data_IF_510499986375
#
_entry.id   IF_510499986375
#
_cell.length_a   1.000
_cell.length_b   1.000
_cell.length_c   1.000
_cell.angle_alpha   90.00
_cell.angle_beta   90.00
_cell.angle_gamma   90.00
#
_symmetry.space_group_name_H-M   'P 1'
#
loop_
_entity.id
_entity.type
_entity.pdbx_description
1 polymer ?
#
# COMPACT_ATOMS: atom_id res chain seq x y z
N UNK A 1 -4.65 22.68 20.77
CA UNK A 1 -4.93 23.25 19.63
C UNK A 1 -4.85 22.97 18.22
N UNK A 2 -5.69 21.95 17.67
CA UNK A 2 -5.70 20.93 16.28
C UNK A 2 -5.67 22.18 15.31
N UNK A 3 -4.91 23.16 14.59
CA UNK A 3 -5.51 23.49 13.40
C UNK A 3 -5.64 22.48 12.05
N UNK A 4 -6.74 22.25 11.64
CA UNK A 4 -7.22 21.41 10.57
C UNK A 4 -6.80 22.22 9.53
N UNK A 5 -5.62 21.88 8.74
CA UNK A 5 -5.09 22.46 8.08
C UNK A 5 -5.97 22.00 6.63
N UNK A 6 -7.41 22.92 6.32
CA UNK A 6 -8.39 22.45 4.82
C UNK A 6 -7.31 22.77 4.28
N UNK A 7 -6.50 21.89 3.29
CA UNK A 7 -5.94 22.13 2.06
C UNK A 7 -6.63 22.58 1.06
N UNK A 8 -6.27 24.07 0.03
CA UNK A 8 -7.32 24.19 -0.36
C UNK A 8 -7.71 24.05 -1.79
N UNK A 9 -8.95 22.94 -2.17
CA UNK A 9 -9.06 22.57 -3.62
C UNK A 9 -8.89 23.50 -4.73
N UNK A 10 -8.79 24.30 -4.42
CA UNK A 10 -8.34 25.54 -5.59
C UNK A 10 -6.54 25.06 -6.24
N UNK A 11 -5.73 24.75 -5.28
CA UNK A 11 -4.18 23.82 -5.47
C UNK A 11 -4.50 22.82 -6.63
N UNK A 12 -5.37 21.78 -6.08
CA UNK A 12 -5.41 20.62 -7.15
C UNK A 12 -6.25 20.74 -8.31
N UNK A 13 -7.43 21.80 -8.50
CA UNK A 13 -7.92 22.23 -9.80
C UNK A 13 -6.73 22.36 -10.81
N UNK A 14 -5.83 23.45 -10.05
CA UNK A 14 -4.85 24.05 -11.24
C UNK A 14 -3.45 23.20 -11.70
N UNK A 15 -3.28 21.81 -10.33
CA UNK A 15 -2.42 21.02 -10.73
C UNK A 15 -3.08 19.84 -11.97
N UNK A 16 -4.13 19.80 -11.89
CA UNK A 16 -5.10 18.92 -13.02
C UNK A 16 -5.60 19.65 -14.12
N UNK A 17 -5.99 20.87 -14.03
CA UNK A 17 -6.51 21.56 -15.10
C UNK A 17 -4.65 21.07 -16.17
N UNK A 18 -3.98 21.12 -15.59
CA UNK A 18 -2.84 21.15 -16.36
C UNK A 18 -2.44 19.71 -16.89
N UNK A 19 -2.94 18.64 -16.07
CA UNK A 19 -2.89 16.82 -16.61
C UNK A 19 -4.01 17.14 -17.38
N UNK A 20 -5.07 18.23 -17.82
CA UNK A 20 -5.99 17.76 -18.99
C UNK A 20 -5.35 18.52 -20.43
N UNK A 21 -4.47 18.73 -20.29
CA UNK A 21 -4.23 19.33 -21.83
C UNK A 21 -3.10 18.90 -22.42
N UNK A 22 -2.82 17.52 -21.70
CA UNK A 22 -1.92 16.37 -22.82
C UNK A 22 -2.38 15.22 -23.53
N UNK A 23 -4.25 15.39 -22.75
CA UNK A 23 -5.15 13.99 -23.77
C UNK A 23 -5.73 15.25 -25.18
N UNK A 24 -5.82 15.06 -26.35
CA UNK A 24 -6.59 16.04 -26.92
C UNK A 24 -8.06 16.22 -26.41
N UNK A 25 -8.82 17.17 -27.03
CA UNK A 25 -9.76 17.90 -26.60
C UNK A 25 -11.17 16.78 -27.37
N UNK A 26 -11.20 15.49 -26.91
CA UNK A 26 -12.72 14.93 -27.57
C UNK A 26 -13.44 15.17 -26.06
N UNK A 27 -14.85 16.32 -26.12
CA UNK A 27 -15.82 16.52 -26.08
C UNK A 27 -16.05 15.96 -24.57
N UNK A 28 -16.84 17.06 -23.68
CA UNK A 28 -17.53 16.46 -22.57
C UNK A 28 -18.32 15.35 -22.60
N UNK A 29 -17.85 14.30 -22.37
CA UNK A 29 -18.89 13.07 -21.82
C UNK A 29 -19.58 13.66 -20.66
N UNK A 30 -20.76 13.94 -21.03
CA UNK A 30 -21.97 13.79 -19.83
C UNK A 30 -21.70 12.71 -18.78
N UNK A 31 -21.83 13.08 -17.48
CA UNK A 31 -20.85 12.41 -15.98
C UNK A 31 -22.28 11.57 -16.42
N UNK A 32 -22.66 9.83 -16.57
CA UNK A 32 -23.66 8.97 -15.87
C UNK A 32 -23.31 9.11 -14.97
N UNK A 33 -24.44 9.45 -14.07
CA UNK A 33 -25.21 9.27 -12.39
C UNK A 33 -25.25 7.69 -12.05
N UNK A 34 -24.42 6.97 -12.54
CA UNK A 34 -23.98 5.94 -12.06
C UNK A 34 -23.34 5.40 -11.00
N UNK A 35 -23.74 5.03 -10.17
CA UNK A 35 -23.20 4.60 -8.84
C UNK A 35 -21.88 3.73 -8.97
N UNK A 36 -20.41 4.34 -9.32
CA UNK A 36 -19.54 3.64 -9.27
C UNK A 36 -19.80 2.78 -8.09
N UNK A 37 -19.40 1.21 -9.18
CA UNK A 37 -19.31 0.26 -8.23
C UNK A 37 -17.94 0.08 -7.43
N UNK A 38 -18.13 0.64 -6.46
CA UNK A 38 -16.99 0.32 -5.48
C UNK A 38 -16.11 -1.40 -5.06
N UNK A 39 -16.76 -1.89 -5.08
CA UNK A 39 -16.08 -3.13 -5.23
C UNK A 39 -15.35 -3.42 -6.84
N UNK A 40 -15.62 -2.83 -7.77
CA UNK A 40 -14.73 -3.51 -8.86
C UNK A 40 -13.46 -2.38 -8.73
N UNK A 41 -13.55 -1.15 -8.24
CA UNK A 41 -12.41 -0.49 -7.71
C UNK A 41 -11.42 -0.65 -6.40
N UNK A 42 -11.90 -1.41 -6.02
CA UNK A 42 -11.38 -1.94 -4.83
C UNK A 42 -10.18 -3.15 -5.20
N UNK A 43 -11.46 -4.19 -6.08
CA UNK A 43 -10.54 -5.24 -6.69
C UNK A 43 -9.55 -5.16 -7.43
N UNK A 44 -9.22 -3.83 -7.73
CA UNK A 44 -8.25 -3.46 -8.78
C UNK A 44 -7.20 -3.10 -8.13
N UNK A 45 -7.21 -2.55 -6.84
CA UNK A 45 -6.35 -2.14 -6.22
C UNK A 45 -5.08 -3.18 -5.20
N UNK A 46 -6.67 -4.09 -5.45
CA UNK A 46 -5.98 -5.41 -4.66
C UNK A 46 -5.31 -6.17 -5.81
N UNK A 47 -5.99 -6.06 -6.65
CA UNK A 47 -4.95 -6.82 -8.06
C UNK A 47 -3.56 -6.51 -8.59
N UNK A 48 -3.34 -5.19 -8.41
CA UNK A 48 -2.32 -4.58 -8.50
C UNK A 48 -1.33 -5.08 -7.71
N UNK A 49 -1.79 -4.71 -6.18
CA UNK A 49 -0.85 -5.28 -5.36
C UNK A 49 -0.20 -6.68 -5.63
N UNK A 50 -1.53 -7.33 -5.51
CA UNK A 50 -0.84 -9.29 -5.98
C UNK A 50 -0.17 -9.19 -7.07
N UNK A 51 -0.01 -8.32 -8.03
CA UNK A 51 0.50 -8.63 -9.27
C UNK A 51 2.42 -8.45 -9.05
N UNK A 52 2.46 -7.10 -8.07
CA UNK A 52 3.82 -6.74 -7.18
C UNK A 52 4.34 -7.50 -6.22
N UNK A 53 3.39 -8.27 -5.74
CA UNK A 53 3.77 -9.69 -4.53
C UNK A 53 4.09 -10.54 -5.27
N UNK A 54 3.62 -11.23 -6.40
CA UNK A 54 3.85 -12.27 -6.72
C UNK A 54 5.13 -12.31 -8.00
N UNK A 55 5.36 -10.58 -8.43
CA UNK A 55 6.10 -10.60 -9.57
C UNK A 55 5.60 -10.85 -10.46
N UNK A 56 4.40 -10.68 -11.15
CA UNK A 56 3.69 -11.35 -12.17
C UNK A 56 3.63 -10.35 -13.23
N UNK A 57 4.86 -11.14 -14.55
CA UNK A 57 5.04 -10.41 -15.66
C UNK A 57 4.61 -9.87 -16.35
N UNK A 58 2.94 -10.66 -16.32
CA UNK A 58 1.41 -10.64 -17.59
C UNK A 58 1.32 -9.20 -17.03
N UNK A 59 1.27 -8.90 -15.98
CA UNK A 59 0.33 -7.41 -15.39
C UNK A 59 1.17 -5.90 -16.07
N UNK A 60 2.22 -6.47 -16.48
CA UNK A 60 3.61 -5.34 -16.93
C UNK A 60 2.61 -3.99 -17.82
N UNK A 61 1.84 -4.43 -18.35
CA UNK A 61 1.13 -3.49 -19.58
C UNK A 61 0.02 -2.90 -18.98
N UNK A 62 -0.47 -3.44 -18.20
CA UNK A 62 -1.70 -2.91 -17.46
C UNK A 62 -1.24 -2.14 -16.43
N UNK A 63 -0.57 -2.33 -15.58
CA UNK A 63 0.09 -1.06 -14.52
C UNK A 63 0.65 -0.10 -15.32
N UNK A 64 0.57 -0.26 -16.64
CA UNK A 64 1.51 0.94 -16.94
C UNK A 64 0.16 1.64 -17.88
N UNK A 65 -0.39 1.02 -18.30
CA UNK A 65 -1.54 1.59 -18.65
C UNK A 65 -2.69 2.44 -17.61
N UNK A 66 -2.70 2.14 -16.36
CA UNK A 66 -3.07 2.89 -15.51
C UNK A 66 -2.24 4.09 -15.17
N UNK A 67 -1.17 4.16 -15.80
CA UNK A 67 -0.08 5.33 -15.34
C UNK A 67 -0.56 6.56 -16.23
N UNK A 68 -0.84 5.83 -17.34
CA UNK A 68 -1.09 6.68 -18.85
C UNK A 68 -2.54 7.16 -19.20
N UNK A 69 -3.38 6.36 -18.79
CA UNK A 69 -4.49 6.11 -19.62
C UNK A 69 -5.62 5.77 -17.69
N UNK A 70 -6.01 6.97 -17.02
CA UNK A 70 -6.73 6.51 -15.99
C UNK A 70 -8.00 5.87 -16.80
N UNK A 71 -8.63 5.15 -15.97
CA UNK A 71 -10.13 4.33 -15.93
C UNK A 71 -11.35 5.43 -15.92
N UNK A 72 -12.35 4.80 -16.48
CA UNK A 72 -13.42 5.97 -15.96
C UNK A 72 -14.23 5.78 -15.14
N UNK A 73 -14.03 6.80 -13.68
CA UNK A 73 -14.21 6.67 -12.08
C UNK A 73 -13.42 6.78 -11.62
N UNK A 74 -12.14 6.91 -12.17
CA UNK A 74 -10.70 7.63 -11.89
C UNK A 74 -10.69 9.38 -11.00
N UNK A 75 -12.03 9.70 -11.29
CA UNK A 75 -12.22 11.51 -10.42
C UNK A 75 -12.94 11.13 -9.79
N UNK A 76 -13.82 10.01 -9.06
CA UNK A 76 -13.92 9.97 -7.87
C UNK A 76 -13.25 9.89 -6.70
N UNK A 77 -13.77 11.05 -5.94
CA UNK A 77 -12.96 10.99 -4.63
C UNK A 77 -13.51 9.80 -4.11
N UNK A 78 -12.69 9.05 -3.80
CA UNK A 78 -12.91 7.83 -2.86
C UNK A 78 -11.86 8.06 -1.61
N UNK A 79 -12.06 8.05 -0.23
CA UNK A 79 -11.65 7.62 0.68
C UNK A 79 -11.41 6.06 1.07
N UNK A 80 -10.07 6.45 0.42
CA UNK A 80 -9.33 4.65 0.82
C UNK A 80 -9.04 5.20 2.18
N UNK A 81 -9.24 4.25 3.07
CA UNK A 81 -9.19 4.18 4.82
C UNK A 81 -7.95 4.58 5.19
N UNK A 82 -6.49 5.30 4.17
CA UNK A 82 -5.17 5.41 4.61
C UNK A 82 -5.31 6.87 5.05
N UNK A 83 -6.35 6.89 5.97
CA UNK A 83 -5.63 9.04 6.49
C UNK A 83 -5.86 9.92 5.47
N UNK A 84 -5.79 9.65 4.07
CA UNK A 84 -5.73 10.64 3.29
C UNK A 84 -6.67 10.61 2.02
N UNK A 85 -7.21 11.54 1.47
CA UNK A 85 -8.11 11.65 0.73
C UNK A 85 -7.81 12.06 -0.10
N UNK A 86 -7.50 11.23 -1.61
CA UNK A 86 -7.35 11.20 -2.96
C UNK A 86 -8.62 10.94 -3.83
N UNK A 87 -8.07 11.03 -5.35
CA UNK A 87 -8.26 10.86 -6.74
C UNK A 87 -8.39 9.44 -6.51
N UNK A 88 -9.36 8.35 -6.56
CA UNK A 88 -8.88 7.24 -7.43
C UNK A 88 -7.82 6.87 -7.72
N UNK A 89 -7.15 7.94 -9.09
CA UNK A 89 -6.52 8.00 -10.23
C UNK A 89 -5.09 7.82 -8.98
N UNK A 90 -5.16 8.62 -8.08
CA UNK A 90 -3.94 8.72 -7.51
C UNK A 90 -3.89 7.13 -6.81
N UNK A 91 -4.07 6.86 -6.00
CA UNK A 91 -4.18 5.54 -5.53
C UNK A 91 -3.75 4.26 -6.40
N UNK A 92 -4.70 4.82 -8.00
CA UNK A 92 -3.97 3.53 -9.01
C UNK A 92 -2.90 3.93 -9.52
N UNK A 93 -2.55 4.81 -9.15
CA UNK A 93 -0.68 5.37 -10.06
C UNK A 93 0.18 4.94 -9.13
N UNK A 94 -0.12 4.98 -7.89
CA UNK A 94 0.63 4.83 -6.85
C UNK A 94 0.69 3.39 -6.28
N UNK A 95 -0.43 2.37 -6.55
CA UNK A 95 -0.26 0.99 -6.83
C UNK A 95 0.61 0.48 -7.87
N UNK A 96 0.07 1.16 -8.99
CA UNK A 96 0.78 0.41 -10.20
C UNK A 96 2.91 1.09 -10.02
N UNK A 97 2.77 1.82 -9.54
CA UNK A 97 4.15 2.34 -9.32
C UNK A 97 4.96 1.00 -8.57
N UNK A 98 4.70 0.92 -7.46
CA UNK A 98 4.90 0.09 -5.89
C UNK A 98 4.83 -1.00 -6.92
N UNK A 99 3.77 -1.59 -7.44
CA UNK A 99 3.91 -2.63 -8.62
C UNK A 99 4.70 -3.08 -9.28
N UNK A 100 5.17 -2.25 -10.25
CA UNK A 100 6.15 -2.35 -10.92
C UNK A 100 7.86 -2.05 -10.67
N UNK A 101 7.85 -1.70 -9.56
CA UNK A 101 9.19 -1.53 -8.87
C UNK A 101 9.66 -3.28 -8.19
N UNK A 102 8.34 -3.53 -7.81
CA UNK A 102 8.34 -4.86 -7.51
C UNK A 102 8.84 -6.41 -8.50
N UNK A 103 8.28 -6.49 -9.81
CA UNK A 103 8.41 -7.26 -10.74
C UNK A 103 9.88 -6.41 -11.07
N UNK A 104 10.15 -5.41 -11.23
CA UNK A 104 10.87 -5.20 -11.42
C UNK A 104 11.39 -5.25 -13.09
N UNK A 105 10.62 -5.20 -14.02
CA UNK A 105 10.84 -5.43 -15.24
C UNK A 105 11.38 -4.41 -15.91
N UNK A 106 12.46 -4.97 -17.33
CA UNK A 106 12.90 -3.79 -17.96
C UNK A 106 11.96 -2.87 -19.16
N UNK A 107 11.00 -3.92 -19.55
CA UNK A 107 10.28 -2.67 -20.87
C UNK A 107 9.44 -1.86 -20.06
N UNK A 108 9.73 -1.97 -19.05
CA UNK A 108 8.47 -0.92 -18.21
C UNK A 108 9.31 0.09 -18.12
N UNK A 109 10.89 0.46 -18.07
CA UNK A 109 11.64 1.59 -18.16
C UNK A 109 11.48 2.70 -19.40
N UNK A 110 11.17 2.35 -20.69
CA UNK A 110 10.68 3.40 -21.62
C UNK A 110 9.56 4.27 -21.50
N UNK A 111 9.15 3.43 -20.47
CA UNK A 111 7.02 4.28 -20.39
C UNK A 111 7.21 5.49 -19.22
N UNK A 112 8.25 4.61 -17.73
CA UNK A 112 8.01 5.33 -16.72
C UNK A 112 9.24 6.66 -16.84
N UNK A 113 10.50 6.46 -17.91
CA UNK A 113 11.38 7.09 -18.31
C UNK A 113 10.67 8.84 -19.43
N UNK A 114 9.57 8.28 -19.94
CA UNK A 114 8.51 9.27 -20.77
C UNK A 114 7.85 9.71 -19.23
N UNK A 115 7.05 9.18 -18.60
CA UNK A 115 6.46 9.67 -17.69
C UNK A 115 7.31 10.75 -17.00
N UNK A 116 7.91 10.67 -16.24
CA UNK A 116 9.44 11.32 -15.94
C UNK A 116 9.31 12.90 -16.07
N UNK A 117 9.51 13.15 -17.90
CA UNK A 117 9.81 14.47 -18.53
C UNK A 117 8.12 15.24 -18.27
N UNK A 118 7.00 14.53 -18.47
CA UNK A 118 5.80 14.73 -18.24
C UNK A 118 5.87 15.90 -16.83
N UNK A 119 5.38 17.03 -17.32
CA UNK A 119 5.25 17.94 -15.95
C UNK A 119 4.34 17.53 -14.72
N UNK A 120 3.19 17.17 -15.30
CA UNK A 120 2.37 16.37 -14.08
C UNK A 120 2.63 15.59 -13.04
N UNK A 121 3.81 14.81 -13.48
CA UNK A 121 4.05 13.27 -12.94
C UNK A 121 5.68 14.30 -11.92
N UNK A 122 6.08 15.32 -12.40
CA UNK A 122 7.52 15.72 -11.65
C UNK A 122 7.38 15.88 -10.11
N UNK A 123 5.88 15.31 -9.73
CA UNK A 123 5.59 16.00 -7.87
C UNK A 123 5.38 14.36 -7.77
N UNK A 124 5.03 13.21 -8.40
CA UNK A 124 5.23 11.81 -7.98
C UNK A 124 5.70 11.59 -7.23
N UNK A 125 6.07 11.11 -5.76
CA UNK A 125 7.40 10.97 -4.89
C UNK A 125 7.29 9.67 -5.08
N UNK A 126 6.43 8.39 -6.13
CA UNK A 126 6.98 7.11 -6.25
C UNK A 126 7.54 6.70 -6.96
N UNK A 127 8.10 7.84 -8.47
CA UNK A 127 8.35 7.73 -9.73
C UNK A 127 9.78 7.17 -9.72
N UNK A 128 10.48 8.28 -9.66
CA UNK A 128 12.33 8.29 -9.37
C UNK A 128 12.41 6.97 -8.51
N UNK A 129 11.71 7.05 -7.32
CA UNK A 129 12.13 5.16 -6.36
C UNK A 129 12.22 4.44 -7.24
N UNK A 130 10.86 4.17 -8.12
CA UNK A 130 10.38 2.90 -8.70
C UNK A 130 11.47 2.94 -9.96
N UNK A 131 11.74 4.14 -10.62
CA UNK A 131 12.82 3.80 -11.85
C UNK A 131 14.26 3.25 -10.97
N UNK A 132 14.65 4.24 -10.18
CA UNK A 132 15.53 3.37 -9.33
C UNK A 132 16.06 2.18 -9.22
N UNK A 133 15.24 1.93 -8.50
CA UNK A 133 14.91 0.17 -7.59
C UNK A 133 14.44 -0.96 -8.92
N UNK A 134 14.45 -0.46 -10.55
CA UNK A 134 14.11 -1.28 -11.21
C UNK A 134 16.17 -1.11 -12.15
N UNK A 135 16.09 -0.63 -11.86
CA UNK A 135 17.20 -0.27 -12.36
C UNK A 135 18.38 -0.85 -11.33
N UNK A 136 18.00 -0.81 -10.08
CA UNK A 136 19.13 -1.40 -9.47
C UNK A 136 18.85 -3.09 -9.29
N UNK A 137 17.69 -3.48 -9.04
CA UNK A 137 17.38 -4.89 -9.39
C UNK A 137 17.76 -5.85 -10.39
N UNK A 138 17.95 -4.98 -11.67
CA UNK A 138 18.37 -5.35 -13.12
C UNK A 138 20.19 -5.48 -13.19
N UNK A 139 20.80 -4.83 -11.98
CA UNK A 139 22.31 -5.00 -12.44
C UNK A 139 22.47 -5.65 -11.31
N UNK A 140 21.61 -5.62 -9.93
CA UNK A 140 22.03 -7.05 -9.06
C UNK A 140 20.70 -7.58 -8.36
N UNK A 141 20.05 -8.42 -9.64
CA UNK A 141 18.83 -9.41 -9.41
C UNK A 141 19.09 -10.12 -7.81
N UNK A 142 20.15 -10.50 -7.51
CA UNK A 142 19.63 -11.71 -6.23
C UNK A 142 21.61 -11.87 -5.47
N UNK A 143 21.89 -10.17 -4.75
CA UNK A 143 22.96 -10.11 -4.33
C UNK A 143 23.39 -11.30 -3.13
N UNK A 144 24.60 -12.42 -3.47
CA UNK A 144 24.67 -13.53 -2.67
C UNK A 144 25.71 -12.88 -1.62
N UNK A 145 26.46 -11.80 -1.72
CA UNK A 145 27.76 -11.06 -0.56
C UNK A 145 27.50 -10.06 -0.08
N UNK A 146 28.30 -9.33 0.55
CA UNK A 146 28.15 -8.31 1.25
C UNK A 146 28.26 -7.01 0.24
N UNK A 147 29.30 -7.08 -0.84
CA UNK A 147 29.94 -6.01 -1.60
C UNK A 147 28.75 -5.99 -2.88
N UNK A 148 28.13 -7.28 -3.51
CA UNK A 148 26.84 -7.00 -4.59
C UNK A 148 25.77 -6.48 -4.11
N UNK A 149 25.20 -6.39 -2.42
CA UNK A 149 24.30 -5.87 -1.91
C UNK A 149 24.81 -4.68 -1.63
N UNK A 150 25.95 -3.90 -1.34
CA UNK A 150 26.33 -2.56 -0.78
C UNK A 150 26.29 -1.88 -2.29
N UNK A 151 26.50 -2.52 -3.46
CA UNK A 151 26.50 -2.04 -4.70
C UNK A 151 24.89 -1.54 -5.43
N UNK A 152 24.31 -2.94 -4.88
CA UNK A 152 22.87 -2.41 -5.32
C UNK A 152 21.79 -0.99 -4.41
N UNK A 153 22.61 -1.67 -3.13
CA UNK A 153 22.04 -0.22 -2.15
C UNK A 153 22.18 1.48 -2.88
N UNK A 154 23.69 1.31 -3.16
CA UNK A 154 24.23 2.50 -3.59
C UNK A 154 24.12 2.91 -4.90
N UNK A 155 23.72 2.13 -5.48
CA UNK A 155 23.12 2.17 -6.99
C UNK A 155 21.67 2.75 -7.19
N UNK A 156 20.80 2.18 -6.11
CA UNK A 156 19.40 2.83 -6.01
C UNK A 156 19.55 4.03 -5.20
N UNK A 157 20.42 4.29 -3.93
CA UNK A 157 20.75 5.45 -3.63
C UNK A 157 20.63 6.45 -4.63
N UNK A 158 21.84 6.39 -5.38
CA UNK A 158 22.21 7.44 -6.44
C UNK A 158 21.07 7.33 -7.53
N UNK A 159 20.67 6.29 -8.00
CA UNK A 159 19.34 6.45 -8.87
C UNK A 159 18.14 7.51 -8.13
N UNK A 160 17.98 7.15 -6.98
CA UNK A 160 16.67 7.49 -6.55
C UNK A 160 16.35 8.95 -6.32
N UNK A 161 17.41 9.96 -6.62
CA UNK A 161 16.96 11.23 -6.32
C UNK A 161 17.48 11.69 -5.00
N UNK A 162 17.36 11.37 -4.27
CA UNK A 162 17.77 11.03 -2.71
C UNK A 162 18.94 11.35 -2.16
N UNK A 163 19.15 12.25 -1.63
CA UNK A 163 21.07 11.96 -0.55
C UNK A 163 20.78 11.05 0.65
N UNK A 164 21.80 9.94 1.02
CA UNK A 164 22.08 9.46 2.05
C UNK A 164 21.53 9.99 3.44
N UNK A 165 21.78 11.41 3.44
CA UNK A 165 21.34 12.09 5.38
C UNK A 165 19.54 12.48 4.77
N UNK A 166 19.07 12.40 3.71
CA UNK A 166 17.86 12.66 3.69
C UNK A 166 17.10 11.44 3.76
N UNK A 167 17.70 10.33 3.31
CA UNK A 167 17.22 9.13 3.86
C UNK A 167 16.91 8.72 5.06
N UNK A 168 18.15 8.70 5.62
CA UNK A 168 18.46 8.60 7.31
C UNK A 168 17.58 9.46 8.14
N UNK A 169 17.17 10.69 7.46
CA UNK A 169 16.25 11.29 8.61
C UNK A 169 15.22 11.01 8.06
N UNK A 170 14.61 10.99 6.69
CA UNK A 170 13.06 9.97 6.25
C UNK A 170 12.36 11.40 6.01
N UNK A 171 13.02 12.65 6.07
CA UNK A 171 12.18 13.93 6.57
C UNK A 171 11.38 14.34 5.06
N UNK A 172 11.48 13.75 3.60
CA UNK A 172 10.55 13.69 2.31
C UNK A 172 9.94 12.88 1.97
N UNK A 173 9.16 13.08 1.59
CA UNK A 173 7.98 12.09 1.04
C UNK A 173 9.25 11.16 0.31
N UNK A 174 9.89 11.32 -0.78
CA UNK A 174 10.62 10.35 -1.72
C UNK A 174 11.52 9.65 -0.99
N UNK A 175 12.00 10.47 -0.06
CA UNK A 175 13.04 9.31 1.43
C UNK A 175 12.31 8.71 1.66
N UNK A 176 11.25 8.46 2.58
CA UNK A 176 10.35 7.40 3.02
C UNK A 176 9.91 6.41 2.49
N UNK A 177 9.68 6.69 0.78
CA UNK A 177 9.49 5.88 -0.49
C UNK A 177 10.26 4.61 -0.31
N UNK A 178 11.88 5.67 -0.35
CA UNK A 178 13.07 4.97 -0.66
C UNK A 178 13.22 4.02 0.46
N UNK A 179 13.00 4.82 2.33
CA UNK A 179 13.18 3.74 3.16
C UNK A 179 12.16 2.27 2.68
N UNK A 180 11.16 2.27 2.48
CA UNK A 180 10.37 1.48 2.09
C UNK A 180 10.57 0.57 1.07
N UNK A 181 11.09 1.09 -0.09
CA UNK A 181 11.46 0.20 -1.18
C UNK A 181 13.32 -0.39 -0.76
N UNK A 182 14.15 0.20 0.06
CA UNK A 182 14.91 -0.25 0.66
C UNK A 182 14.74 -1.68 1.61
N UNK A 183 13.61 -1.40 2.42
CA UNK A 183 13.35 -2.35 3.59
C UNK A 183 12.86 -3.62 2.73
N UNK A 184 11.82 -3.51 1.12
CA UNK A 184 11.82 -4.76 0.89
C UNK A 184 13.19 -5.21 -0.12
N UNK A 185 13.65 -4.55 -0.59
CA UNK A 185 14.54 -5.09 -1.17
C UNK A 185 15.90 -5.75 -0.43
N UNK A 186 15.87 -5.43 1.03
CA UNK A 186 16.35 -6.16 1.94
C UNK A 186 16.00 -7.51 2.81
N UNK A 187 14.52 -7.67 2.53
CA UNK A 187 13.80 -8.43 3.00
C UNK A 187 13.99 -9.58 1.92
N UNK A 188 13.88 -9.14 0.56
CA UNK A 188 14.40 -10.43 -0.54
C UNK A 188 15.57 -11.06 -0.82
N UNK A 189 16.78 -9.84 -0.18
CA UNK A 189 17.84 -10.47 -0.06
C UNK A 189 18.38 -11.37 0.91
N UNK A 190 17.36 -11.22 2.26
CA UNK A 190 17.42 -12.18 3.29
C UNK A 190 16.77 -13.39 2.99
N UNK A 191 15.51 -13.77 2.56
CA UNK A 191 14.73 -14.40 1.56
C UNK A 191 15.43 -15.60 1.17
N UNK A 192 16.52 -14.97 -0.02
CA UNK A 192 17.42 -15.52 -0.97
C UNK A 192 18.15 -15.85 -0.22
N UNK A 193 18.93 -15.93 1.11
CA UNK A 193 19.95 -16.37 2.13
C UNK A 193 21.10 -15.21 2.22
N UNK A 194 21.05 -14.24 1.74
CA UNK A 194 21.80 -13.22 2.75
C UNK A 194 21.50 -12.51 3.69
N UNK A 195 21.30 -13.18 5.11
CA UNK A 195 20.79 -13.08 6.05
C UNK A 195 21.35 -12.18 6.79
N UNK A 196 22.60 -10.98 6.34
CA UNK A 196 23.33 -9.77 6.80
C UNK A 196 23.10 -8.46 6.07
N UNK A 197 21.65 -8.56 5.41
CA UNK A 197 20.92 -7.44 4.14
C UNK A 197 20.60 -6.23 5.42
N UNK A 198 20.20 -6.93 5.80
CA UNK A 198 19.68 -5.73 7.17
C UNK A 198 20.20 -4.88 8.09
N UNK A 199 21.34 -5.54 8.62
CA UNK A 199 22.50 -5.58 9.33
C UNK A 199 23.27 -4.56 8.70
N UNK A 200 23.54 -4.82 7.51
CA UNK A 200 24.31 -4.07 6.59
C UNK A 200 23.66 -2.64 6.36
N UNK A 201 22.65 -2.37 6.35
CA UNK A 201 21.59 -1.37 6.27
C UNK A 201 21.60 -0.37 7.76
N UNK A 202 21.55 -1.08 8.24
CA UNK A 202 22.03 -0.42 10.19
C UNK A 202 23.16 0.12 10.08
N UNK A 203 24.56 -0.78 9.63
CA UNK A 203 25.75 -0.48 9.16
C UNK A 203 26.13 0.87 8.85
N UNK A 204 24.89 1.70 7.94
CA UNK A 204 25.02 2.65 7.31
C UNK A 204 24.39 3.80 7.58
N UNK A 205 23.85 3.62 8.84
CA UNK A 205 23.36 4.49 9.53
C UNK A 205 21.80 4.78 9.33
N UNK A 206 21.44 3.25 8.13
CA UNK A 206 19.39 3.82 7.31
C UNK A 206 18.94 2.84 8.69
N UNK A 207 18.05 3.83 9.48
CA UNK A 207 16.93 3.87 10.31
C UNK A 207 15.64 3.07 9.74
N UNK A 208 15.64 1.83 9.83
CA UNK A 208 14.25 1.23 9.30
C UNK A 208 13.16 1.91 10.31
N UNK A 209 13.48 2.21 11.73
CA UNK A 209 12.69 1.96 12.80
C UNK A 209 11.92 3.40 12.73
N UNK A 210 12.40 4.37 11.71
CA UNK A 210 12.16 5.95 11.66
C UNK A 210 10.82 5.72 10.94
N UNK A 211 10.16 4.52 10.16
CA UNK A 211 9.41 5.03 9.21
C UNK A 211 8.50 3.16 9.47
N UNK A 212 7.19 2.98 10.13
CA UNK A 212 6.38 2.11 10.58
C UNK A 212 6.44 1.57 9.70
N UNK A 213 6.26 1.06 8.10
CA UNK A 213 6.04 -0.02 7.72
C UNK A 213 7.24 -0.86 6.67
N UNK A 214 8.76 -0.09 6.90
CA UNK A 214 9.81 0.37 6.86
C UNK A 214 10.54 -1.26 8.27
N UNK A 215 9.79 -0.85 9.42
CA UNK A 215 9.99 -1.35 10.58
C UNK A 215 8.82 -2.38 10.55
N UNK A 216 7.72 -2.50 10.11
CA UNK A 216 7.16 -3.60 9.74
C UNK A 216 7.36 -4.68 8.96
N UNK A 217 7.97 -4.40 8.04
CA UNK A 217 8.95 -5.30 6.60
C UNK A 217 10.13 -6.13 7.59
N UNK A 218 10.73 -5.39 8.44
CA UNK A 218 12.18 -5.70 8.86
C UNK A 218 12.03 -6.73 10.09
N UNK A 219 10.63 -6.40 10.92
CA UNK A 219 10.13 -7.54 12.40
C UNK A 219 9.26 -8.75 11.24
N UNK A 220 8.49 -8.50 10.08
CA UNK A 220 8.21 -9.41 9.74
C UNK A 220 9.31 -10.30 8.83
N UNK A 221 10.07 -9.71 8.38
CA UNK A 221 11.20 -10.94 7.58
C UNK A 221 11.83 -11.61 8.39
N UNK A 222 11.92 -11.62 9.62
CA UNK A 222 12.63 -12.49 11.00
C UNK A 222 11.81 -13.29 11.44
N UNK A 223 10.87 -13.49 11.11
CA UNK A 223 9.36 -14.02 11.70
C UNK A 223 9.10 -15.45 10.38
N UNK A 224 9.02 -16.65 11.21
CA UNK A 224 8.70 -17.84 10.75
C UNK A 224 7.08 -17.40 10.45
N UNK A 225 6.37 -17.96 9.25
CA UNK A 225 4.73 -17.82 8.48
C UNK A 225 4.20 -17.64 9.92
N UNK A 226 3.69 -18.44 10.64
CA UNK A 226 3.45 -18.70 12.05
C UNK A 226 3.72 -17.91 13.05
N UNK A 227 4.48 -17.20 12.89
CA UNK A 227 4.77 -16.63 14.32
C UNK A 227 4.33 -15.08 13.44
N UNK A 228 4.56 -14.53 12.45
CA UNK A 228 4.00 -13.67 11.29
C UNK A 228 2.32 -13.12 11.52
N UNK A 229 1.53 -14.33 11.68
CA UNK A 229 0.66 -14.53 12.36
C UNK A 229 0.06 -13.92 13.56
N UNK A 230 0.62 -14.69 14.38
CA UNK A 230 0.66 -14.71 15.61
C UNK A 230 0.77 -13.28 15.96
N UNK A 231 2.10 -12.60 15.60
CA UNK A 231 2.55 -11.02 16.10
C UNK A 231 1.41 -10.28 15.40
N UNK A 232 1.24 -10.23 13.73
CA UNK A 232 0.11 -9.53 13.83
C UNK A 232 -0.84 -9.67 14.16
N UNK A 233 -1.45 -10.51 14.73
CA UNK A 233 -2.80 -11.04 15.39
C UNK A 233 -2.82 -9.68 16.56
N UNK A 234 -1.46 -9.85 16.84
CA UNK A 234 -1.14 -9.40 18.48
C UNK A 234 -0.80 -7.68 18.72
N UNK A 235 -1.18 -7.44 17.46
CA UNK A 235 -0.58 -5.81 17.23
C UNK A 235 -1.85 -5.35 16.74
N UNK A 236 -2.75 -6.12 15.79
CA UNK A 236 -4.76 -5.66 15.30
C UNK A 236 -5.29 -5.26 17.22
N UNK A 237 -4.87 -6.58 18.03
CA UNK A 237 -5.83 -6.73 18.86
C UNK A 237 -5.70 -6.04 19.89
N UNK A 238 -4.58 -5.66 20.07
CA UNK A 238 -3.99 -4.35 21.17
C UNK A 238 -4.08 -3.11 20.47
N UNK A 239 -4.14 -2.68 19.44
CA UNK A 239 -4.49 -1.53 19.16
C UNK A 239 -6.40 -0.82 19.19
N UNK A 240 -5.84 0.55 20.52
CA UNK A 240 -7.28 0.28 21.08
C UNK A 240 -8.11 1.97 19.92
N UNK A 241 -7.37 2.15 18.99
CA UNK A 241 -8.02 2.82 17.65
C UNK A 241 -7.75 2.44 16.38
N UNK A 242 -8.30 3.20 15.43
CA UNK A 242 -8.04 2.93 13.84
C UNK A 242 -7.13 4.11 13.44
N UNK A 243 -5.43 3.40 13.18
CA UNK A 243 -4.79 4.60 12.39
C UNK A 243 -4.04 3.97 11.08
N UNK A 244 -3.59 4.90 10.43
CA UNK A 244 -2.98 4.58 9.58
C UNK A 244 -2.17 3.09 8.95
N UNK A 245 -1.29 2.97 10.49
CA UNK A 245 -0.49 2.01 10.66
C UNK A 245 -1.28 1.03 11.10
N UNK A 246 -2.48 0.49 11.47
CA UNK A 246 -3.45 -0.47 11.58
C UNK A 246 -3.74 -1.09 10.20
N UNK A 247 -4.03 -0.29 9.33
CA UNK A 247 -4.47 -0.80 7.66
C UNK A 247 -3.40 -1.32 7.26
N UNK A 248 -1.92 -0.97 7.75
CA UNK A 248 -0.69 -1.48 7.29
C UNK A 248 -0.55 -3.10 7.76
N UNK A 249 -0.56 -3.22 9.09
CA UNK A 249 -0.98 -4.27 10.12
C UNK A 249 -1.98 -5.37 9.35
N UNK A 250 -3.74 -5.26 8.90
CA UNK A 250 -4.18 -5.44 8.04
C UNK A 250 -4.04 -6.39 7.06
N UNK A 251 -2.95 -5.61 6.11
CA UNK A 251 -2.69 -5.51 4.75
C UNK A 251 -1.58 -6.64 4.78
N UNK A 252 -0.47 -6.65 6.07
CA UNK A 252 0.45 -7.66 6.02
C UNK A 252 -0.15 -8.99 6.69
N UNK A 253 -1.07 -8.80 7.71
CA UNK A 253 -2.48 -9.81 7.72
C UNK A 253 -3.02 -11.02 6.78
N UNK A 254 -3.01 -10.20 5.40
CA UNK A 254 -4.08 -10.30 4.38
C UNK A 254 -3.04 -11.22 3.31
N UNK A 255 -1.84 -10.76 3.63
CA UNK A 255 -0.49 -11.24 2.58
C UNK A 255 0.15 -12.72 2.91
N UNK A 256 -0.73 -13.14 4.26
CA UNK A 256 -0.39 -14.50 5.27
C UNK A 256 -1.09 -15.58 4.68
N UNK A 257 -2.22 -15.35 3.51
CA UNK A 257 -3.20 -15.59 2.80
C UNK A 257 -3.93 -16.61 4.14
N UNK A 258 -4.41 -18.15 3.66
CA UNK A 258 -5.38 -18.40 4.25
C UNK A 258 -4.96 -18.88 5.57
N UNK A 259 -4.02 -19.01 6.24
CA UNK A 259 -3.60 -18.92 7.66
C UNK A 259 -4.07 -17.56 8.31
N UNK A 260 -4.02 -15.97 8.01
CA UNK A 260 -3.86 -15.07 8.30
C UNK A 260 -5.88 -14.74 8.09
N UNK A 261 -6.22 -15.53 7.17
CA UNK A 261 -7.77 -15.99 7.47
C UNK A 261 -8.62 -16.45 8.65
N UNK A 262 -7.93 -17.41 8.62
CA UNK A 262 -8.23 -18.45 9.74
C UNK A 262 -8.10 -17.73 11.07
N UNK A 263 -6.98 -16.92 11.38
CA UNK A 263 -6.60 -16.42 12.46
C UNK A 263 -7.90 -15.43 12.56
N UNK A 264 -8.25 -14.18 11.95
CA UNK A 264 -9.39 -13.23 11.63
C UNK A 264 -10.71 -14.35 12.55
N UNK A 265 -11.36 -15.24 11.62
CA UNK A 265 -12.26 -15.90 11.24
C UNK A 265 -12.65 -15.97 12.86
N UNK A 266 -11.66 -16.92 13.60
CA UNK A 266 -11.25 -17.00 15.05
C UNK A 266 -11.98 -16.01 16.12
N UNK A 267 -10.92 -14.72 15.74
CA UNK A 267 -10.97 -13.87 16.67
C UNK A 267 -12.31 -13.22 16.45
N UNK A 268 -13.16 -13.65 14.69
CA UNK A 268 -13.83 -12.73 14.47
C UNK A 268 -15.36 -13.48 15.61
N UNK A 269 -15.17 -15.33 15.62
CA UNK A 269 -16.02 -15.92 16.60
C UNK A 269 -16.14 -15.39 18.44
N UNK A 270 -15.03 -15.41 18.84
CA UNK A 270 -14.32 -14.76 19.81
C UNK A 270 -15.35 -13.67 20.41
N UNK A 271 -15.68 -12.67 19.29
CA UNK A 271 -16.18 -11.24 19.70
C UNK A 271 -17.64 -11.61 19.46
N UNK A 272 -17.76 -12.60 19.14
CA UNK A 272 -19.31 -12.84 19.06
C UNK A 272 -20.18 -13.21 19.85
N UNK A 273 -19.19 -14.50 20.76
CA UNK A 273 -19.67 -15.26 21.85
C UNK A 273 -19.10 -14.60 23.20
N UNK A 274 -18.08 -13.04 23.09
CA UNK A 274 -18.22 -12.43 24.09
C UNK A 274 -19.36 -11.46 24.24
N UNK A 275 -19.45 -11.13 23.27
CA UNK A 275 -20.99 -10.14 23.39
C UNK A 275 -22.42 -10.86 23.53
N UNK A 276 -22.22 -12.11 23.01
CA UNK A 276 -23.58 -12.53 23.93
C UNK A 276 -23.76 -12.76 24.92
N UNK A 277 -22.42 -12.91 25.90
CA UNK A 277 -22.92 -13.17 27.47
C UNK A 277 -22.35 -11.51 28.30
N UNK A 278 -22.06 -10.35 27.86
CA UNK A 278 -21.78 -9.07 28.03
C UNK A 278 -23.01 -8.49 27.89
N UNK A 279 -24.39 -8.21 28.19
CA UNK A 279 -25.23 -7.82 27.37
C UNK A 279 -24.53 -5.40 26.88
N UNK A 280 -23.61 -5.34 27.28
CA UNK A 280 -22.75 -3.85 26.92
C UNK A 280 -21.89 -3.54 26.83
N UNK A 281 -21.11 -4.38 26.23
CA UNK A 281 -20.22 -3.56 25.40
C UNK A 281 -19.11 -4.55 24.60
N UNK A 282 -19.97 -4.88 22.98
CA UNK A 282 -19.39 -4.98 21.94
C UNK A 282 -18.18 -3.85 22.09
N UNK A 283 -17.15 -3.86 22.01
CA UNK A 283 -15.59 -3.38 22.09
C UNK A 283 -15.67 -3.17 20.41
N UNK A 284 -16.21 -1.96 20.43
CA UNK A 284 -16.70 -1.04 18.40
C UNK A 284 -15.33 -0.96 17.97
N UNK A 285 -14.01 -0.78 18.55
CA UNK A 285 -12.65 -0.72 17.98
C UNK A 285 -12.34 -2.44 17.43
N UNK A 286 -12.26 -3.27 18.35
CA UNK A 286 -11.93 -4.58 18.07
C UNK A 286 -12.53 -5.38 16.69
N UNK A 287 -14.22 -4.94 17.00
CA UNK A 287 -15.06 -5.74 15.73
C UNK A 287 -14.58 -4.71 14.74
N UNK A 288 -14.63 -3.56 14.83
CA UNK A 288 -14.15 -2.85 13.54
C UNK A 288 -12.74 -3.19 12.89
N UNK A 289 -11.97 -3.54 13.68
CA UNK A 289 -10.29 -3.86 12.82
C UNK A 289 -10.52 -5.48 12.60
N UNK A 290 -11.39 -6.16 13.60
CA UNK A 290 -12.16 -7.48 12.40
C UNK A 290 -12.23 -7.58 11.38
N UNK A 291 -13.57 -6.43 11.19
CA UNK A 291 -14.31 -6.45 10.11
C UNK A 291 -13.42 -5.88 8.82
N UNK A 292 -12.55 -5.02 9.13
CA UNK A 292 -11.62 -4.28 8.12
C UNK A 292 -10.58 -5.21 7.71
N UNK A 293 -10.16 -6.18 8.78
CA UNK A 293 -9.29 -7.53 8.37
C UNK A 293 -10.30 -8.20 7.34
N UNK A 294 -11.58 -8.52 7.64
CA UNK A 294 -12.00 -9.72 6.72
C UNK A 294 -12.26 -8.85 5.25
N UNK A 295 -12.10 -7.46 5.32
CA UNK A 295 -12.71 -6.78 3.87
C UNK A 295 -11.40 -6.91 2.91
N UNK A 296 -10.20 -7.28 4.06
CA UNK A 296 -8.90 -7.61 3.11
C UNK A 296 -8.84 -8.80 2.99
N UNK A 297 -9.44 -9.57 2.61
CA UNK A 297 -9.85 -11.13 1.93
C UNK A 297 -10.08 -11.24 1.16
N UNK A 298 -10.47 -11.66 -0.35
CA UNK A 298 -11.13 -12.02 -1.08
C UNK A 298 -11.73 -13.31 -0.94
N UNK A 299 -12.29 -13.57 -0.34
CA UNK A 299 -12.16 -15.44 0.28
C UNK A 299 -13.65 -14.89 0.65
N UNK A 300 -14.54 -16.23 -0.06
CA UNK A 300 -16.40 -16.11 0.25
C UNK A 300 -16.59 -16.27 1.74
N UNK A 301 -15.74 -16.87 2.53
CA UNK A 301 -15.54 -16.93 3.91
C UNK A 301 -15.46 -15.67 4.47
N UNK A 302 -14.49 -14.97 4.33
CA UNK A 302 -14.81 -13.14 4.91
C UNK A 302 -16.26 -12.79 3.82
N UNK A 303 -16.52 -12.55 2.82
CA UNK A 303 -17.11 -12.30 2.84
C UNK A 303 -18.78 -12.26 3.30
N UNK A 304 -18.84 -13.67 3.62
CA UNK A 304 -20.15 -14.56 3.97
C UNK A 304 -19.88 -13.58 5.69
N UNK A 305 -19.09 -13.57 6.24
CA UNK A 305 -18.79 -13.40 7.96
C UNK A 305 -19.37 -11.97 7.74
N UNK A 306 -18.54 -10.97 7.07
CA UNK A 306 -19.19 -9.65 7.14
C UNK A 306 -20.81 -9.44 6.66
N UNK A 307 -21.19 -9.96 5.58
CA UNK A 307 -22.55 -10.01 5.00
C UNK A 307 -23.51 -9.91 6.70
N UNK A 308 -23.04 -10.94 7.16
CA UNK A 308 -24.14 -11.16 8.09
C UNK A 308 -23.57 -10.37 9.21
N UNK A 309 -22.94 -9.78 9.64
CA UNK A 309 -23.11 -8.74 10.27
C UNK A 309 -23.57 -7.58 10.29
N UNK A 310 -23.88 -6.94 8.58
CA UNK A 310 -24.21 -6.09 8.08
C UNK A 310 -25.70 -6.23 7.89
N UNK A 311 -26.35 -7.31 7.87
CA UNK A 311 -27.86 -7.76 8.35
C UNK A 311 -28.22 -7.48 9.25
N UNK A 312 -27.97 -7.64 10.42
CA UNK A 312 -27.94 -7.82 11.73
C UNK A 312 -28.30 -6.36 12.68
N UNK A 313 -27.92 -5.32 11.47
CA UNK A 313 -27.64 -3.79 11.72
C UNK A 313 -27.47 -3.51 12.88
N UNK A 314 -26.54 -4.09 13.49
CA UNK A 314 -25.80 -3.55 15.14
C UNK A 314 -25.27 -2.18 14.85
N UNK A 315 -25.03 -2.17 13.90
CA UNK A 315 -23.50 -0.66 13.89
C UNK A 315 -24.02 0.06 13.32
N UNK A 316 -24.43 1.33 13.05
CA UNK A 316 -24.57 2.45 12.36
C UNK A 316 -23.08 2.82 11.77
N UNK A 317 -21.83 2.88 12.55
CA UNK A 317 -20.34 2.66 11.93
C UNK A 317 -20.35 1.35 10.92
N UNK A 318 -20.80 0.80 10.74
CA UNK A 318 -20.52 -0.64 10.18
C UNK A 318 -20.84 -0.56 8.59
N UNK A 319 -21.89 0.62 8.14
CA UNK A 319 -22.01 0.61 6.98
C UNK A 319 -21.08 1.30 6.73
N UNK A 320 -20.50 2.21 7.44
CA UNK A 320 -19.35 2.76 6.81
C UNK A 320 -18.01 1.89 6.79
N UNK A 321 -17.59 1.08 7.56
CA UNK A 321 -16.42 0.08 6.86
C UNK A 321 -17.18 -0.60 5.81
N UNK A 322 -18.06 -1.16 5.75
CA UNK A 322 -18.68 -1.64 3.84
C UNK A 322 -18.68 -1.00 3.22
N UNK A 323 -18.63 0.32 3.39
CA UNK A 323 -19.02 1.32 2.01
C UNK A 323 -17.48 1.35 1.68
N UNK A 324 -16.37 0.98 2.28
CA UNK A 324 -14.71 1.22 2.06
C UNK A 324 -14.13 -0.40 2.03
N UNK A 325 -14.84 -1.33 0.95
CA UNK A 325 -13.67 -2.73 1.01
C UNK A 325 -12.68 -2.32 0.59
N UNK A 326 -11.96 -1.01 0.52
CA UNK A 326 -10.57 -1.38 0.06
C UNK A 326 -9.22 -0.66 0.93
N UNK A 327 -8.80 -1.56 1.99
CA UNK A 327 -7.87 -1.40 2.65
C UNK A 327 -6.59 -1.28 1.34
N UNK A 328 -6.25 -1.15 0.48
CA UNK A 328 -4.76 -1.35 -0.49
C UNK A 328 -4.77 -0.26 -0.91
N UNK A 329 -3.57 -0.21 -1.20
CA UNK A 329 -2.13 0.69 -1.94
C UNK A 329 -1.74 1.56 -0.91
N UNK A 330 -0.51 0.92 -0.77
CA UNK A 330 0.51 1.81 -0.19
C UNK A 330 0.34 3.35 -0.99
N UNK A 331 0.26 4.60 -0.07
CA UNK A 331 0.18 5.79 -0.46
C UNK A 331 1.16 6.01 0.97
N UNK A 332 2.50 6.62 1.03
CA UNK A 332 3.11 7.11 2.25
C UNK A 332 1.95 8.44 2.79
N UNK A 333 2.01 8.78 4.09
CA UNK A 333 1.32 9.38 4.56
C UNK A 333 2.51 10.21 4.37
N UNK A 334 1.45 11.69 3.75
CA UNK A 334 2.10 13.32 3.51
C UNK A 334 1.72 13.90 4.91
#
# INVERSE_FOLDING_TARGET
MRASRRWDLNRWRILWGVTLLCSAPNAPAQIPSDEVNMDSLVCQLRTIREAGRLRDQSQVTRLLDNLTNPRAGAFTIIKVDFGYIAPFAYHLQVASLVALARIADASSLPALEKLREEQCCKSLPHLEPTIARIRAELAYPTPKKQEEWREKVQRFIDLSGVSLDELIRGTSPQARVCLQYIAEMAAVAYEQGYHQAFADLVSQGIRLEADFRANLILHLTYRTPKQRVEWLMSQLKASNATTHHTYYVIQALADCGDSGLKAILEWFEELRQTAGVETHSFDKVSLRHCLLALCAFDKPEAKRAVKDVLSQQVISDVSNVARVDCPYVFVSDF
#
